data_IF_356191264561
#
_entry.id   IF_356191264561
#
_cell.length_a   1.000
_cell.length_b   1.000
_cell.length_c   1.000
_cell.angle_alpha   90.00
_cell.angle_beta   90.00
_cell.angle_gamma   90.00
#
_symmetry.space_group_name_H-M   'P 1'
#
loop_
_entity.id
_entity.type
_entity.pdbx_description
1 polymer ?
#
# COMPACT_ATOMS: atom_id res chain seq x y z
N UNK A 1 -87.45 5.85 -15.37
CA UNK A 1 -88.39 4.80 -16.13
C UNK A 1 -87.41 4.02 -16.21
N UNK A 2 -87.62 3.44 -15.76
CA UNK A 2 -88.47 2.01 -16.09
C UNK A 2 -88.40 0.93 -17.68
N UNK A 3 -87.32 0.48 -18.12
CA UNK A 3 -87.95 -1.49 -18.33
C UNK A 3 -87.17 -2.07 -18.47
N UNK A 4 -87.38 -2.72 -17.65
CA UNK A 4 -87.00 -4.51 -17.61
C UNK A 4 -86.99 -5.34 -19.04
N UNK A 5 -86.32 -6.53 -19.75
CA UNK A 5 -86.87 -7.20 -20.37
C UNK A 5 -85.66 -8.40 -20.53
N UNK A 6 -86.71 -9.31 -19.82
CA UNK A 6 -85.70 -10.72 -19.51
C UNK A 6 -86.00 -11.62 -20.68
N UNK A 7 -85.06 -12.43 -21.02
CA UNK A 7 -85.57 -13.30 -21.84
C UNK A 7 -84.50 -15.05 -21.49
N UNK A 8 -85.56 -16.01 -21.57
CA UNK A 8 -84.83 -17.22 -21.43
C UNK A 8 -83.76 -17.75 -21.69
N UNK A 9 -83.25 -18.72 -21.47
CA UNK A 9 -82.47 -20.49 -21.68
C UNK A 9 -83.31 -20.87 -22.73
N UNK A 10 -82.38 -21.76 -23.57
CA UNK A 10 -82.70 -23.21 -23.49
C UNK A 10 -80.77 -23.87 -23.31
N UNK A 11 -81.36 -25.07 -22.28
CA UNK A 11 -80.07 -25.99 -22.13
C UNK A 11 -79.63 -26.90 -23.30
N UNK A 12 -78.67 -27.28 -23.47
CA UNK A 12 -78.28 -28.09 -24.09
C UNK A 12 -77.00 -28.97 -23.49
N UNK A 13 -77.15 -29.87 -23.18
CA UNK A 13 -76.11 -30.70 -22.89
C UNK A 13 -74.83 -31.21 -23.83
N UNK A 14 -73.41 -30.99 -23.81
CA UNK A 14 -72.72 -31.23 -24.56
C UNK A 14 -71.34 -31.97 -23.48
N UNK A 15 -71.59 -33.19 -23.88
CA UNK A 15 -70.07 -33.99 -23.15
C UNK A 15 -68.96 -33.18 -23.77
N UNK A 16 -67.91 -32.76 -23.13
CA UNK A 16 -66.75 -32.10 -23.84
C UNK A 16 -65.21 -32.74 -22.62
N UNK A 17 -64.76 -34.22 -23.55
CA UNK A 17 -63.76 -34.68 -22.73
C UNK A 17 -62.64 -33.87 -22.42
N UNK A 18 -62.01 -33.76 -21.04
CA UNK A 18 -61.38 -33.13 -20.52
C UNK A 18 -60.13 -34.02 -20.96
N UNK A 19 -59.23 -33.41 -22.14
CA UNK A 19 -58.09 -33.64 -21.85
C UNK A 19 -56.86 -33.24 -20.89
N UNK A 20 -56.21 -33.65 -20.19
CA UNK A 20 -55.64 -33.17 -19.45
C UNK A 20 -54.04 -32.83 -19.64
N UNK A 21 -53.75 -31.71 -20.26
CA UNK A 21 -52.24 -31.11 -20.75
C UNK A 21 -51.59 -30.77 -19.23
N UNK A 22 -50.80 -31.65 -19.17
CA UNK A 22 -49.57 -31.95 -17.88
C UNK A 22 -48.61 -30.56 -18.41
N UNK A 23 -48.78 -29.55 -18.58
CA UNK A 23 -47.86 -28.88 -18.58
C UNK A 23 -46.76 -28.99 -17.50
N UNK A 24 -45.64 -29.47 -18.07
CA UNK A 24 -44.36 -29.41 -17.16
C UNK A 24 -43.51 -28.10 -16.83
N UNK A 25 -43.82 -27.44 -16.07
CA UNK A 25 -42.97 -26.10 -15.62
C UNK A 25 -41.70 -26.57 -15.35
N UNK A 26 -40.39 -26.14 -16.46
CA UNK A 26 -39.64 -26.75 -16.26
C UNK A 26 -38.89 -25.41 -15.19
N UNK A 27 -39.10 -25.68 -14.00
CA UNK A 27 -38.16 -24.31 -13.19
C UNK A 27 -37.04 -24.14 -13.59
N UNK A 28 -36.29 -23.41 -14.67
CA UNK A 28 -35.37 -22.47 -14.56
C UNK A 28 -34.48 -22.41 -13.17
N UNK A 29 -33.98 -23.33 -12.49
CA UNK A 29 -33.65 -22.28 -11.32
C UNK A 29 -32.58 -21.09 -11.36
N UNK A 30 -32.76 -19.72 -10.84
CA UNK A 30 -32.23 -19.09 -11.21
C UNK A 30 -30.89 -19.19 -11.26
N UNK A 31 -29.54 -18.73 -12.16
CA UNK A 31 -28.30 -19.09 -12.12
C UNK A 31 -27.88 -17.79 -10.62
N UNK A 32 -27.90 -17.99 -9.37
CA UNK A 32 -27.29 -16.87 -8.97
C UNK A 32 -26.25 -15.95 -9.27
N UNK A 33 -26.02 -15.27 -10.01
CA UNK A 33 -25.18 -14.29 -10.63
C UNK A 33 -23.89 -14.10 -9.12
N UNK A 34 -22.89 -14.68 -9.42
CA UNK A 34 -22.12 -14.67 -8.38
C UNK A 34 -21.62 -12.98 -8.25
N UNK A 35 -22.40 -12.80 -7.14
CA UNK A 35 -21.95 -11.32 -6.31
C UNK A 35 -20.69 -10.91 -6.27
N UNK A 36 -20.25 -10.11 -6.94
CA UNK A 36 -18.86 -9.34 -7.46
C UNK A 36 -19.05 -8.75 -6.02
N UNK A 37 -17.58 -9.38 -5.56
CA UNK A 37 -17.18 -9.13 -4.27
C UNK A 37 -16.27 -7.61 -4.49
N UNK A 38 -16.43 -6.52 -3.76
CA UNK A 38 -16.10 -5.29 -4.07
C UNK A 38 -14.96 -5.15 -2.76
N UNK A 39 -13.61 -4.84 -2.76
CA UNK A 39 -12.70 -4.28 -1.98
C UNK A 39 -11.72 -3.26 -2.24
N UNK A 40 -11.38 -2.64 -1.32
CA UNK A 40 -10.38 -1.81 -1.36
C UNK A 40 -9.48 -1.74 -1.27
N UNK A 41 -8.06 -1.40 -1.57
CA UNK A 41 -6.90 -1.04 -1.11
C UNK A 41 -6.15 0.29 -1.06
N UNK A 42 -5.66 0.80 0.06
CA UNK A 42 -5.60 1.87 0.91
C UNK A 42 -4.00 2.06 0.16
N UNK A 43 -3.74 3.39 -0.68
CA UNK A 43 -2.69 2.91 -1.87
C UNK A 43 -1.38 3.80 -0.27
N UNK A 44 -0.89 5.19 -0.86
CA UNK A 44 -0.25 6.25 -0.94
C UNK A 44 -0.76 7.28 -1.17
N UNK A 45 0.54 8.66 -1.08
CA UNK A 45 0.25 9.46 -1.35
C UNK A 45 1.13 9.66 -2.61
N UNK A 46 0.69 10.83 -3.69
CA UNK A 46 0.91 11.14 -5.31
C UNK A 46 2.29 11.21 -5.18
N UNK A 47 3.18 10.80 -6.37
CA UNK A 47 4.35 10.45 -6.51
C UNK A 47 5.16 9.53 -5.34
N UNK A 48 4.46 8.87 -4.20
CA UNK A 48 4.96 8.08 -4.03
C UNK A 48 4.91 6.45 -4.06
N UNK A 49 5.68 5.54 -4.42
CA UNK A 49 5.80 3.65 -4.61
C UNK A 49 4.93 3.22 -4.27
N UNK A 50 3.89 3.82 -3.40
CA UNK A 50 2.63 3.10 -3.14
C UNK A 50 1.19 2.62 -3.54
N UNK A 51 1.61 4.24 -4.23
CA UNK A 51 0.15 4.73 -5.15
C UNK A 51 0.80 3.76 -6.30
N UNK A 52 1.29 3.90 -7.14
CA UNK A 52 2.30 2.87 -8.11
C UNK A 52 1.39 1.42 -7.58
N UNK A 53 2.53 0.61 -6.85
CA UNK A 53 2.12 -0.58 -6.07
C UNK A 53 0.67 -0.95 -6.08
N UNK A 54 -0.12 -0.31 -5.16
CA UNK A 54 -1.75 -0.68 -5.30
C UNK A 54 -2.40 -0.40 -6.51
N UNK A 55 -2.25 0.30 -7.23
CA UNK A 55 -3.05 0.43 -8.10
C UNK A 55 -2.49 -0.45 -9.66
N UNK A 56 -1.18 -0.74 -9.62
CA UNK A 56 -1.09 -2.19 -10.11
C UNK A 56 -1.47 -3.15 -9.76
N UNK A 57 -1.39 -3.93 -8.20
CA UNK A 57 -2.50 -5.00 -8.02
C UNK A 57 -3.60 -5.03 -8.16
N UNK A 58 -4.45 -3.47 -7.60
CA UNK A 58 -5.56 -3.91 -7.93
C UNK A 58 -6.35 -4.32 -8.98
N UNK A 59 -5.48 -3.24 -10.35
CA UNK A 59 -5.59 -3.76 -11.31
C UNK A 59 -5.94 -4.70 -11.87
N UNK A 60 -4.78 -5.91 -11.44
CA UNK A 60 -3.79 -7.07 -11.67
C UNK A 60 -5.48 -7.91 -11.11
N UNK A 61 -5.74 -7.55 -10.02
CA UNK A 61 -7.11 -8.81 -9.23
C UNK A 61 -7.88 -8.65 -9.98
N UNK A 62 -8.72 -7.05 -10.31
CA UNK A 62 -9.73 -6.96 -10.38
C UNK A 62 -9.79 -7.55 -12.44
N UNK A 63 -8.95 -7.71 -12.93
CA UNK A 63 -9.04 -8.08 -14.39
C UNK A 63 -8.60 -9.92 -14.38
N UNK A 64 -8.22 -10.23 -13.36
CA UNK A 64 -7.81 -11.72 -13.34
C UNK A 64 -8.44 -12.86 -12.51
N UNK A 65 -9.04 -11.87 -11.57
CA UNK A 65 -9.81 -13.21 -10.77
C UNK A 65 -11.20 -12.75 -10.44
N UNK A 66 -12.19 -13.70 -11.01
CA UNK A 66 -13.43 -13.48 -11.60
C UNK A 66 -14.25 -13.13 -10.05
N UNK A 67 -14.87 -12.38 -10.17
CA UNK A 67 -16.37 -11.72 -9.38
C UNK A 67 -15.22 -10.92 -8.15
N UNK A 68 -13.81 -10.64 -8.39
CA UNK A 68 -13.51 -9.52 -7.43
C UNK A 68 -13.23 -7.67 -8.12
N UNK A 69 -13.51 -6.70 -7.67
CA UNK A 69 -13.22 -5.80 -8.36
C UNK A 69 -12.42 -4.88 -7.30
N UNK A 70 -11.57 -4.28 -7.25
CA UNK A 70 -10.82 -3.79 -5.93
C UNK A 70 -10.20 -2.20 -6.76
N UNK A 71 -10.59 -1.34 -5.74
CA UNK A 71 -10.69 0.25 -5.95
C UNK A 71 -9.72 0.36 -5.21
N UNK A 72 -8.48 1.50 -6.14
CA UNK A 72 -7.38 1.73 -5.11
C UNK A 72 -7.86 3.12 -4.74
N UNK A 73 -7.66 3.18 -3.27
CA UNK A 73 -7.48 4.65 -2.73
C UNK A 73 -6.34 5.62 -2.61
N UNK A 74 -6.00 6.95 -2.87
CA UNK A 74 -5.55 7.52 -2.21
C UNK A 74 -5.38 7.57 -0.49
N UNK A 75 -3.81 7.36 -0.48
CA UNK A 75 -4.02 7.63 1.48
C UNK A 75 -2.57 8.44 1.74
N UNK A 76 -2.70 8.90 3.05
CA UNK A 76 -0.87 9.39 3.73
C UNK A 76 0.24 8.61 3.23
N UNK A 77 0.29 7.41 3.48
CA UNK A 77 0.93 5.97 3.39
C UNK A 77 0.65 4.69 4.57
N UNK A 78 1.98 4.29 4.87
CA UNK A 78 1.90 3.24 5.91
C UNK A 78 1.24 3.11 7.04
N UNK A 79 1.05 4.21 7.84
CA UNK A 79 0.46 4.86 9.55
C UNK A 79 -1.30 4.78 9.14
N UNK A 80 -1.55 5.33 7.99
CA UNK A 80 -2.74 5.06 7.26
C UNK A 80 -3.41 4.09 6.91
N UNK A 81 -2.66 3.20 6.21
CA UNK A 81 -3.35 1.89 6.16
C UNK A 81 -3.42 0.94 6.54
N UNK A 82 -2.50 1.33 8.03
CA UNK A 82 -2.31 0.78 8.79
C UNK A 82 -3.77 0.42 9.45
N UNK A 83 -4.28 1.92 9.29
CA UNK A 83 -5.32 2.09 10.46
C UNK A 83 -6.21 1.74 9.86
N UNK A 84 -6.86 2.08 8.68
CA UNK A 84 -7.88 1.56 7.42
C UNK A 84 -8.13 0.24 7.98
N UNK A 85 -6.66 -0.63 7.45
CA UNK A 85 -7.22 -2.16 7.00
C UNK A 85 -7.27 -2.31 8.58
N UNK A 86 -7.02 -1.92 9.69
CA UNK A 86 -7.53 -2.44 10.77
C UNK A 86 -8.91 -2.49 11.16
N UNK A 87 -9.41 -1.45 10.63
CA UNK A 87 -10.93 -0.71 11.06
C UNK A 87 -11.71 -0.76 9.88
N UNK A 88 -11.45 -1.95 8.82
CA UNK A 88 -12.03 -2.70 7.76
C UNK A 88 -12.61 -1.45 6.75
N UNK A 89 -12.19 -0.38 6.51
CA UNK A 89 -11.96 1.16 5.90
C UNK A 89 -11.07 0.52 4.62
N UNK A 90 -10.22 -0.61 4.95
CA UNK A 90 -9.64 -1.31 3.65
C UNK A 90 -9.41 -2.56 3.68
N UNK A 91 -9.29 -3.05 2.59
CA UNK A 91 -8.94 -4.53 2.54
C UNK A 91 -7.64 -5.01 2.83
N UNK A 92 -6.80 -4.57 1.92
CA UNK A 92 -5.50 -3.88 1.56
C UNK A 92 -4.87 -2.61 1.53
N UNK A 93 -4.07 -2.70 2.10
CA UNK A 93 -2.65 -1.86 2.39
C UNK A 93 -1.34 -2.00 1.91
N UNK A 94 -0.88 -0.95 1.53
CA UNK A 94 1.14 -1.10 1.82
C UNK A 94 1.58 -0.25 3.29
N UNK A 95 2.19 -1.30 3.86
CA UNK A 95 2.79 -0.59 5.80
C UNK A 95 4.32 -0.57 5.46
N UNK A 96 4.86 0.12 6.27
CA UNK A 96 6.33 -0.48 6.39
C UNK A 96 6.75 -1.34 7.63
N UNK A 97 7.68 -2.70 7.66
CA UNK A 97 7.90 -3.45 8.32
C UNK A 97 7.80 -3.06 10.03
N UNK A 98 8.78 -1.92 9.79
CA UNK A 98 8.75 -0.88 11.47
C UNK A 98 7.22 -0.04 12.08
N UNK A 99 6.30 -0.05 11.35
CA UNK A 99 5.48 0.23 11.60
C UNK A 99 4.30 -0.20 11.63
N UNK A 100 4.33 -1.64 11.46
CA UNK A 100 3.51 -2.18 11.50
C UNK A 100 4.05 -3.57 13.06
N UNK A 101 5.53 -3.53 12.98
CA UNK A 101 5.30 -4.28 14.36
C UNK A 101 5.47 -2.91 14.94
N UNK A 102 5.76 -1.97 15.41
CA UNK A 102 5.34 -0.88 16.83
C UNK A 102 3.72 -0.88 16.44
N UNK A 103 2.83 -0.96 15.56
CA UNK A 103 1.58 -0.85 15.46
C UNK A 103 0.69 -1.69 16.34
N UNK A 104 1.32 -3.10 15.76
CA UNK A 104 0.71 -4.64 16.53
C UNK A 104 0.97 -4.17 18.32
N UNK A 105 2.20 -4.07 18.39
CA UNK A 105 2.33 -3.81 19.75
C UNK A 105 1.41 -2.20 20.82
N UNK A 106 1.03 -1.49 19.85
CA UNK A 106 0.64 -0.21 20.65
C UNK A 106 1.48 1.08 20.48
N UNK A 107 2.80 0.52 19.96
CA UNK A 107 4.00 1.71 20.28
C UNK A 107 4.41 2.63 19.00
N UNK A 108 3.07 2.97 18.44
CA UNK A 108 3.25 3.94 16.94
C UNK A 108 3.88 5.47 17.94
N UNK A 109 4.04 6.58 17.37
CA UNK A 109 4.51 7.66 18.15
C UNK A 109 2.97 8.49 18.08
N UNK A 110 2.78 8.53 19.67
CA UNK A 110 1.59 8.95 19.61
C UNK A 110 0.04 8.54 19.31
N UNK A 111 0.04 6.88 19.02
CA UNK A 111 -0.69 6.26 19.35
C UNK A 111 -0.59 4.88 19.71
N UNK A 112 -0.77 4.76 21.00
CA UNK A 112 -1.26 3.38 21.53
C UNK A 112 -2.25 2.63 21.43
N UNK A 113 -3.15 2.64 20.27
CA UNK A 113 -3.67 1.71 19.86
C UNK A 113 -2.85 0.51 19.21
N UNK A 114 -3.77 -0.73 19.79
CA UNK A 114 -2.39 -2.01 18.39
C UNK A 114 -3.40 -2.28 17.59
N UNK A 115 -2.73 -2.60 16.12
CA UNK A 115 -3.29 -2.93 14.64
C UNK A 115 -3.32 -4.23 15.04
N UNK A 116 -3.70 -5.20 15.42
CA UNK A 116 -3.83 -6.79 15.06
C UNK A 116 -4.50 -7.44 14.41
N UNK A 117 -5.51 -6.73 13.58
CA UNK A 117 -6.33 -7.24 12.24
C UNK A 117 -5.77 -7.30 11.23
N UNK A 118 -4.55 -6.68 10.50
CA UNK A 118 -3.21 -5.99 9.56
C UNK A 118 -2.72 -7.75 9.70
N UNK A 119 -2.28 -7.90 8.83
CA UNK A 119 -1.36 -9.59 8.18
C UNK A 119 -1.21 -9.20 6.89
N UNK A 120 0.37 -9.65 6.88
CA UNK A 120 1.39 -9.70 6.02
C UNK A 120 0.89 -10.45 4.86
N UNK A 121 1.28 -9.82 3.22
CA UNK A 121 0.40 -10.66 2.18
C UNK A 121 2.36 -11.52 1.83
N UNK A 122 3.02 -10.40 1.45
CA UNK A 122 4.47 -10.24 1.02
C UNK A 122 5.37 -8.92 1.37
N UNK A 123 6.32 -9.15 1.37
CA UNK A 123 7.25 -8.13 1.19
C UNK A 123 6.91 -7.91 -0.65
N UNK A 124 7.57 -6.16 -0.46
CA UNK A 124 6.96 -5.91 -2.36
C UNK A 124 8.95 -5.07 -2.12
N UNK A 125 9.43 -4.20 -1.56
CA UNK A 125 10.75 -3.54 -2.05
C UNK A 125 11.24 -2.78 -0.73
N UNK A 126 12.09 -2.33 -0.54
CA UNK A 126 13.10 -1.69 0.18
C UNK A 126 12.36 -0.06 0.16
N UNK A 127 12.30 0.50 1.21
CA UNK A 127 12.03 2.09 1.21
C UNK A 127 13.29 2.77 1.51
N UNK A 128 14.25 3.18 0.78
CA UNK A 128 14.68 4.23 1.60
C UNK A 128 14.82 5.82 1.57
N UNK A 129 15.29 5.80 2.59
CA UNK A 129 14.95 7.96 2.91
C UNK A 129 16.11 8.56 2.24
N UNK A 130 15.41 9.40 1.20
CA UNK A 130 15.94 10.31 0.29
C UNK A 130 15.62 11.62 1.27
N UNK A 131 17.13 12.51 2.04
CA UNK A 131 16.73 13.65 2.44
C UNK A 131 17.65 14.61 1.38
N UNK A 132 16.66 15.49 0.44
CA UNK A 132 16.93 16.31 -0.38
C UNK A 132 17.06 17.42 -0.32
N UNK A 133 18.66 18.45 -0.44
CA UNK A 133 18.35 19.80 -0.04
C UNK A 133 19.10 20.36 -1.81
N UNK A 134 18.49 21.50 -2.17
CA UNK A 134 19.34 22.56 -3.11
C UNK A 134 21.00 22.60 -2.71
N UNK A 135 21.31 22.01 -3.97
CA UNK A 135 23.07 22.59 -4.48
C UNK A 135 23.55 23.76 -3.87
N UNK A 136 22.73 24.84 -3.97
CA UNK A 136 22.84 26.36 -3.71
C UNK A 136 22.34 26.56 -2.00
N UNK A 137 22.18 25.80 -1.81
CA UNK A 137 21.81 26.21 0.12
C UNK A 137 23.63 25.81 0.74
N UNK A 138 24.45 25.23 0.22
CA UNK A 138 25.65 25.08 0.97
C UNK A 138 25.51 24.16 2.14
N UNK A 139 24.46 22.85 2.33
CA UNK A 139 23.97 22.41 3.28
C UNK A 139 24.66 21.34 2.74
N UNK A 140 25.42 20.12 3.56
CA UNK A 140 26.45 19.20 3.43
C UNK A 140 25.85 18.18 4.39
N UNK A 141 26.01 18.15 5.83
CA UNK A 141 25.41 17.48 6.71
C UNK A 141 24.08 17.89 7.29
N UNK A 142 23.46 16.35 7.88
CA UNK A 142 22.03 16.89 8.25
C UNK A 142 21.89 17.73 9.82
N UNK A 143 23.09 17.90 10.30
CA UNK A 143 23.34 18.73 11.51
C UNK A 143 23.46 19.91 11.21
N UNK A 144 23.63 20.55 10.12
CA UNK A 144 22.87 22.07 9.21
C UNK A 144 21.45 22.33 8.77
N UNK A 145 20.88 21.45 9.17
CA UNK A 145 19.33 21.63 9.01
C UNK A 145 18.22 22.17 10.45
N UNK A 146 19.31 22.40 11.66
CA UNK A 146 18.45 23.09 12.58
C UNK A 146 18.00 24.07 12.36
N UNK A 147 17.27 25.03 12.71
CA UNK A 147 16.43 25.98 12.34
C UNK A 147 15.79 26.35 10.93
N UNK A 148 15.82 25.15 9.99
CA UNK A 148 15.34 24.66 8.78
C UNK A 148 14.04 24.13 8.74
N UNK A 149 12.89 24.58 7.57
CA UNK A 149 11.81 23.85 7.08
C UNK A 149 11.72 22.83 6.27
N UNK A 150 11.51 21.60 6.95
CA UNK A 150 12.25 20.26 6.73
C UNK A 150 10.61 19.55 5.99
N UNK A 151 10.41 19.51 4.85
CA UNK A 151 8.97 19.01 4.19
C UNK A 151 9.14 17.68 4.71
N UNK A 152 8.71 16.52 5.47
CA UNK A 152 8.52 14.99 6.31
C UNK A 152 7.62 13.92 5.96
N UNK A 153 6.68 14.61 4.23
CA UNK A 153 6.28 13.45 4.11
C UNK A 153 4.62 13.98 5.17
N UNK A 154 3.24 13.46 4.00
CA UNK A 154 2.04 13.98 4.96
C UNK A 154 1.61 14.07 6.36
N UNK A 155 0.81 14.35 7.10
CA UNK A 155 0.89 14.09 8.24
C UNK A 155 -0.11 12.78 8.63
N UNK A 156 0.52 12.04 9.72
CA UNK A 156 -0.12 10.49 9.65
C UNK A 156 0.61 9.40 9.13
N UNK A 157 1.38 10.01 7.94
CA UNK A 157 2.23 8.87 6.98
C UNK A 157 3.30 8.43 8.02
N UNK A 158 4.00 6.66 7.12
CA UNK A 158 5.09 6.62 8.08
C UNK A 158 6.27 7.17 7.03
N UNK A 159 6.00 8.36 6.25
CA UNK A 159 7.27 9.00 5.91
C UNK A 159 7.68 9.98 7.19
N UNK A 160 6.62 10.47 7.67
CA UNK A 160 6.53 11.46 8.77
C UNK A 160 7.01 11.07 10.06
N UNK A 161 6.33 9.43 10.17
CA UNK A 161 6.80 8.61 11.19
C UNK A 161 8.26 8.43 11.19
N UNK A 162 8.96 8.30 10.01
CA UNK A 162 10.46 7.71 9.81
C UNK A 162 11.42 8.78 9.97
N UNK A 163 10.97 10.23 9.36
CA UNK A 163 11.88 11.52 9.35
C UNK A 163 11.67 11.45 11.17
N UNK A 164 10.63 11.68 11.96
CA UNK A 164 10.67 11.82 13.46
C UNK A 164 11.28 10.77 13.89
N UNK A 165 11.50 9.52 14.01
CA UNK A 165 12.51 8.78 14.42
C UNK A 165 13.96 9.23 13.93
N UNK A 166 14.25 9.69 12.85
CA UNK A 166 15.35 9.54 12.36
C UNK A 166 16.07 11.10 13.23
N UNK A 167 14.98 11.85 13.17
CA UNK A 167 15.72 13.62 13.65
C UNK A 167 15.62 13.49 15.28
N UNK A 168 14.52 12.71 16.23
CA UNK A 168 14.47 12.17 17.06
C UNK A 168 15.76 11.98 17.59
N UNK A 169 16.37 10.69 16.97
CA UNK A 169 17.76 9.72 17.50
C UNK A 169 18.80 10.92 17.44
N UNK A 170 19.04 11.77 16.47
CA UNK A 170 20.05 12.95 16.25
C UNK A 170 19.62 14.26 17.42
N UNK A 171 18.43 14.13 18.08
CA UNK A 171 18.04 15.57 19.18
C UNK A 171 18.22 16.03 18.30
N UNK A 172 17.28 16.25 17.26
CA UNK A 172 17.46 17.25 16.13
C UNK A 172 15.66 17.89 15.65
N UNK A 173 14.74 16.97 15.83
CA UNK A 173 13.10 16.82 16.06
C UNK A 173 12.73 18.10 15.93
N UNK A 174 13.21 18.77 17.30
CA UNK A 174 12.20 20.01 18.34
C UNK A 174 13.46 21.37 17.44
N UNK A 175 14.67 21.09 17.08
CA UNK A 175 15.13 22.32 16.08
C UNK A 175 15.34 22.39 14.56
N UNK A 176 14.30 21.35 13.94
CA UNK A 176 13.64 21.07 12.82
C UNK A 176 12.60 21.96 12.77
N UNK A 177 11.81 22.58 11.64
CA UNK A 177 10.65 23.17 11.34
C UNK A 177 10.14 22.10 10.58
N UNK A 178 9.26 20.86 10.95
CA UNK A 178 8.54 20.12 10.11
C UNK A 178 7.62 20.36 9.71
N UNK A 179 7.43 19.98 7.66
CA UNK A 179 6.08 20.34 7.09
C UNK A 179 5.57 19.12 6.84
N UNK A 180 4.44 18.92 6.88
CA UNK A 180 3.74 17.95 6.61
C UNK A 180 2.93 18.08 5.40
N UNK A 181 3.53 18.06 4.20
CA UNK A 181 3.38 17.99 2.81
C UNK A 181 3.51 16.34 1.72
N UNK A 182 2.62 16.76 1.01
CA UNK A 182 3.17 15.33 0.12
C UNK A 182 4.04 15.50 -0.96
N UNK A 183 5.00 14.24 -1.11
CA UNK A 183 6.12 14.43 -1.61
C UNK A 183 6.34 14.76 -3.03
N UNK A 184 5.17 15.30 -3.81
CA UNK A 184 4.78 16.13 -4.89
C UNK A 184 4.99 17.63 -4.79
N UNK A 185 4.13 17.56 -3.72
CA UNK A 185 4.19 19.31 -3.07
C UNK A 185 5.73 19.48 -2.70
N UNK A 186 6.36 18.71 -1.95
CA UNK A 186 7.26 18.85 -1.63
C UNK A 186 8.44 19.31 -2.23
N UNK A 187 8.74 18.40 -3.51
CA UNK A 187 9.03 18.40 -4.47
C UNK A 187 9.41 19.70 -5.26
N UNK A 188 8.14 20.52 -5.28
CA UNK A 188 7.73 21.69 -6.15
C UNK A 188 8.33 22.74 -4.70
N UNK A 189 7.79 22.60 -3.84
CA UNK A 189 8.41 23.58 -2.91
C UNK A 189 9.61 24.14 -2.34
N UNK A 190 10.44 22.69 -2.71
CA UNK A 190 12.05 22.55 -2.51
C UNK A 190 12.56 23.76 -3.56
N UNK A 191 12.01 23.20 -4.99
CA UNK A 191 12.26 23.59 -5.61
C UNK A 191 12.01 25.36 -5.98
N UNK A 192 10.95 26.06 -5.29
CA UNK A 192 10.44 27.32 -4.97
C UNK A 192 10.78 27.65 -4.06
N UNK A 193 11.69 27.40 -3.06
CA UNK A 193 12.82 27.64 -2.02
C UNK A 193 11.32 28.14 -0.61
N UNK A 194 10.45 27.08 -0.88
CA UNK A 194 9.95 27.53 0.64
C UNK A 194 9.81 26.21 1.40
N UNK A 195 10.49 25.42 0.78
CA UNK A 195 11.30 24.67 2.07
C UNK A 195 12.89 24.26 1.83
N UNK A 196 13.54 24.36 3.06
CA UNK A 196 15.25 24.64 2.74
C UNK A 196 15.29 21.98 2.66
N UNK A 197 15.01 21.47 3.10
CA UNK A 197 14.62 20.11 2.94
C UNK A 197 13.85 19.34 2.47
N UNK A 198 13.74 18.11 1.84
CA UNK A 198 12.60 17.70 1.38
C UNK A 198 13.00 15.90 1.90
N UNK A 199 12.68 15.29 2.61
CA UNK A 199 12.09 13.89 3.17
C UNK A 199 11.40 13.20 2.62
N UNK A 200 11.81 12.00 1.38
CA UNK A 200 11.31 10.81 1.00
C UNK A 200 11.31 9.76 1.89
N UNK A 201 10.81 8.87 2.16
CA UNK A 201 10.85 7.38 2.16
C UNK A 201 9.91 6.84 1.34
N UNK A 202 10.67 6.15 0.52
CA UNK A 202 10.02 5.36 -0.77
C UNK A 202 10.71 4.62 -1.19
N UNK A 203 10.09 3.62 -2.24
CA UNK A 203 11.39 2.96 -3.48
C UNK A 203 12.56 4.17 -4.44
N UNK A 204 13.34 3.51 -4.54
CA UNK A 204 13.90 4.36 -5.91
C UNK A 204 13.88 3.09 -7.41
N UNK A 205 14.19 4.50 -8.26
CA UNK A 205 13.68 5.51 -8.38
C UNK A 205 12.22 5.89 -8.33
N UNK A 206 12.69 7.24 -7.44
CA UNK A 206 11.14 7.93 -6.96
C UNK A 206 11.02 8.85 -8.10
N UNK A 207 9.37 9.06 -8.31
CA UNK A 207 9.23 9.84 -9.15
C UNK A 207 9.08 11.80 -8.69
N UNK A 208 8.85 11.68 -7.36
CA UNK A 208 9.15 13.36 -7.00
C UNK A 208 10.31 13.58 -6.69
N UNK A 209 10.97 12.76 -6.46
CA UNK A 209 12.92 12.81 -6.21
C UNK A 209 13.64 13.11 -8.14
N UNK A 210 12.58 12.25 -8.95
CA UNK A 210 13.05 13.16 -10.19
C UNK A 210 13.00 14.19 -10.17
N UNK A 211 11.59 14.53 -10.34
CA UNK A 211 10.34 16.31 -10.20
C UNK A 211 11.66 17.18 -9.93
N UNK A 212 12.18 16.78 -8.49
CA UNK A 212 13.12 17.71 -7.68
C UNK A 212 14.56 18.27 -8.10
N UNK A 213 15.07 16.79 -8.73
CA UNK A 213 16.47 17.14 -9.79
C UNK A 213 16.33 17.36 -10.69
N UNK A 214 15.22 16.96 -11.42
CA UNK A 214 15.58 17.51 -13.08
C UNK A 214 14.98 19.25 -13.12
N UNK A 215 14.71 19.67 -12.02
CA UNK A 215 14.14 21.04 -12.71
C UNK A 215 15.04 21.80 -11.73
N UNK A 216 16.04 21.51 -10.94
CA UNK A 216 16.85 22.20 -10.00
C UNK A 216 17.68 21.04 -9.84
N UNK A 217 19.17 21.73 -9.39
CA UNK A 217 20.06 21.09 -8.92
C UNK A 217 20.22 21.08 -7.83
N UNK A 218 20.63 19.42 -7.23
CA UNK A 218 20.21 19.38 -5.68
C UNK A 218 20.80 17.87 -5.10
N UNK A 219 21.23 17.72 -3.67
CA UNK A 219 22.11 17.16 -2.98
C UNK A 219 21.01 16.14 -2.27
N UNK A 220 21.52 14.67 -2.27
CA UNK A 220 21.48 13.99 -0.75
C UNK A 220 22.44 13.73 -0.32
N UNK A 221 21.72 14.41 0.63
CA UNK A 221 22.49 13.70 2.06
C UNK A 221 22.67 12.53 2.96
N UNK A 222 23.97 11.76 3.13
CA UNK A 222 24.39 10.66 3.48
C UNK A 222 23.47 10.68 5.09
N UNK A 223 22.46 9.91 4.80
CA UNK A 223 21.45 9.22 6.32
C UNK A 223 22.04 8.63 7.39
N UNK A 224 22.47 7.59 6.23
CA UNK A 224 23.05 6.19 6.87
C UNK A 224 24.41 6.84 8.02
N UNK A 225 25.14 7.72 7.64
CA UNK A 225 26.35 8.08 8.34
C UNK A 225 25.90 9.27 8.95
N UNK A 226 24.96 9.70 8.92
CA UNK A 226 24.08 10.46 10.15
C UNK A 226 23.58 9.99 11.60
N UNK A 227 22.79 8.71 10.86
CA UNK A 227 22.21 7.80 11.97
C UNK A 227 23.20 7.25 12.84
N UNK A 228 24.51 6.92 12.72
CA UNK A 228 25.23 7.02 13.44
C UNK A 228 25.66 7.58 14.50
N UNK A 229 25.62 8.73 14.38
CA UNK A 229 25.86 10.03 15.36
C UNK A 229 24.64 10.00 16.45
N UNK A 230 23.68 8.97 16.14
CA UNK A 230 22.46 9.00 17.18
C UNK A 230 22.25 7.59 17.32
N UNK A 231 20.86 7.47 18.08
CA UNK A 231 20.81 6.38 18.64
C UNK A 231 19.34 5.15 17.55
N UNK A 232 19.42 5.87 16.25
CA UNK A 232 18.35 5.43 15.47
C UNK A 232 18.55 3.56 15.15
N UNK A 233 19.94 3.48 14.88
CA UNK A 233 20.39 1.89 14.92
C UNK A 233 19.90 0.87 16.29
N UNK A 234 19.79 1.66 17.13
CA UNK A 234 19.29 0.73 18.77
C UNK A 234 18.41 0.57 18.88
N UNK A 235 17.47 2.29 18.83
CA UNK A 235 16.12 2.43 18.92
C UNK A 235 15.03 1.35 18.03
N UNK A 236 15.29 1.26 16.80
CA UNK A 236 14.76 1.08 15.46
C UNK A 236 15.26 -0.01 14.81
N UNK A 237 15.80 -1.49 15.45
CA UNK A 237 16.70 -2.25 14.45
C UNK A 237 16.11 -2.73 13.01
N UNK A 238 15.13 -2.65 13.13
CA UNK A 238 14.56 -2.93 11.57
C UNK A 238 14.72 -1.73 10.05
N UNK A 239 15.63 -0.55 10.96
CA UNK A 239 16.57 -0.04 9.52
C UNK A 239 17.49 -0.85 9.53
N UNK A 240 17.79 -0.65 7.81
CA UNK A 240 18.90 -1.42 7.37
C UNK A 240 19.86 -0.23 6.76
N UNK A 241 21.17 -0.74 6.58
CA UNK A 241 21.75 0.59 5.40
C UNK A 241 21.38 -0.15 4.22
N UNK A 242 21.71 0.95 3.00
CA UNK A 242 21.10 0.88 2.01
C UNK A 242 21.79 1.81 0.95
N UNK A 243 22.65 1.20 -0.37
CA UNK A 243 23.26 2.33 -1.00
C UNK A 243 21.59 2.79 -2.39
N UNK A 244 21.32 4.28 -2.30
CA UNK A 244 21.05 4.26 -3.57
C UNK A 244 22.63 4.58 -5.01
N UNK A 245 22.36 3.97 -6.08
CA UNK A 245 24.02 4.35 -6.65
C UNK A 245 24.06 5.62 -7.82
N UNK A 246 24.98 6.04 -7.70
CA UNK A 246 25.10 6.92 -8.71
C UNK A 246 24.38 7.14 -10.01
N UNK A 247 24.32 8.25 -10.09
CA UNK A 247 23.11 8.06 -11.74
C UNK A 247 21.79 7.82 -11.05
N UNK A 248 21.23 7.27 -10.21
CA UNK A 248 19.90 6.67 -10.10
C UNK A 248 18.92 8.33 -10.04
N UNK A 249 19.24 9.19 -10.29
CA UNK A 249 18.92 10.65 -10.18
C UNK A 249 19.49 12.07 -10.90
N UNK A 250 19.26 12.47 -11.54
CA UNK A 250 19.54 13.55 -12.32
C UNK A 250 20.48 14.33 -12.09
N UNK A 251 21.72 14.34 -11.85
CA UNK A 251 22.91 15.59 -11.25
C UNK A 251 23.49 14.58 -10.17
N UNK A 252 22.95 13.61 -9.52
CA UNK A 252 23.31 12.75 -8.31
C UNK A 252 23.93 11.61 -8.98
N UNK A 253 25.44 12.13 -9.28
CA UNK A 253 27.20 11.75 -10.20
C UNK A 253 27.48 10.31 -8.78
N UNK A 254 27.20 10.26 -7.68
CA UNK A 254 27.61 9.79 -6.09
C UNK A 254 26.53 9.03 -5.67
N UNK A 255 27.15 7.76 -4.77
CA UNK A 255 26.40 7.06 -4.11
C UNK A 255 26.19 7.65 -2.93
N UNK A 256 24.76 7.34 -2.88
CA UNK A 256 23.85 7.89 -1.68
C UNK A 256 24.00 6.49 -0.63
N UNK A 257 24.71 6.42 0.44
CA UNK A 257 24.36 5.61 1.72
C UNK A 257 23.47 6.25 2.40
N UNK A 258 22.13 5.20 2.83
CA UNK A 258 20.98 5.94 3.04
C UNK A 258 20.36 5.00 4.37
N UNK A 259 19.50 4.37 5.32
CA UNK A 259 18.81 3.94 5.64
C UNK A 259 17.38 3.27 5.01
N UNK A 260 16.96 2.70 5.00
CA UNK A 260 15.38 1.88 4.35
C UNK A 260 15.08 0.87 5.85
N UNK A 261 13.47 0.97 5.49
CA UNK A 261 12.72 -0.10 5.67
C UNK A 261 11.97 -1.02 4.64
N UNK A 262 11.62 -1.99 4.97
CA UNK A 262 10.51 -3.12 3.95
C UNK A 262 9.26 -2.38 4.11
N UNK A 263 9.22 -2.21 2.60
CA UNK A 263 7.32 -2.50 2.75
C UNK A 263 6.86 -3.38 1.94
N UNK A 264 5.62 -3.75 3.00
CA UNK A 264 4.72 -5.13 2.93
C UNK A 264 3.75 -4.52 2.15
N UNK A 265 2.86 -5.63 1.22
CA UNK A 265 1.36 -6.18 1.57
C UNK A 265 0.77 -6.26 2.59
N UNK A 266 -0.43 -5.47 2.74
CA UNK A 266 -0.80 -6.11 3.98
C UNK A 266 -2.41 -6.52 3.36
N UNK A 267 -3.19 -7.66 4.35
CA UNK A 267 -4.24 -7.56 3.87
C UNK A 267 -5.15 -7.41 5.50
N UNK A 268 -6.21 -7.06 5.32
CA UNK A 268 -7.40 -7.05 6.37
C UNK A 268 -7.91 -8.54 7.10
N UNK A 269 -7.50 -9.01 8.17
CA UNK A 269 -7.87 -10.53 8.83
C UNK A 269 -9.60 -11.04 8.59
N UNK A 270 -10.15 -9.81 8.12
CA UNK A 270 -11.47 -10.24 7.43
C UNK A 270 -11.93 -10.56 5.52
N UNK A 271 -10.73 -10.29 5.10
CA UNK A 271 -10.28 -10.88 3.76
C UNK A 271 -10.56 -12.41 3.50
N UNK A 272 -11.30 -13.22 3.03
CA UNK A 272 -11.43 -14.52 2.79
C UNK A 272 -9.88 -15.50 3.06
N UNK A 273 -9.77 -16.10 2.81
CA UNK A 273 -8.61 -16.76 2.50
C UNK A 273 -8.19 -17.49 1.32
N UNK A 274 -9.52 -18.03 0.50
CA UNK A 274 -9.89 -18.13 -0.44
C UNK A 274 -9.19 -16.84 -1.81
N UNK A 275 -10.08 -15.51 -1.50
CA UNK A 275 -9.95 -14.23 -1.86
C UNK A 275 -8.13 -14.25 -1.70
N UNK A 276 -7.77 -14.16 -1.10
CA UNK A 276 -6.37 -13.65 -0.43
C UNK A 276 -5.09 -14.75 -1.15
N UNK A 277 -5.27 -16.56 -0.90
CA UNK A 277 -4.71 -17.14 -1.89
C UNK A 277 -4.84 -16.85 -3.08
N UNK A 278 -6.12 -16.38 -3.83
CA UNK A 278 -6.30 -16.26 -5.27
C UNK A 278 -5.23 -15.03 -5.84
N UNK A 279 -5.41 -14.06 -4.77
CA UNK A 279 -4.77 -12.80 -4.94
C UNK A 279 -3.26 -12.46 -4.96
N UNK A 280 -2.36 -13.77 -3.93
CA UNK A 280 -1.29 -13.90 -3.72
C UNK A 280 -0.36 -14.42 -4.92
N UNK A 281 -1.55 -15.24 -5.15
CA UNK A 281 -1.16 -16.68 -6.49
C UNK A 281 -1.17 -15.68 -7.64
N UNK A 282 -2.10 -15.12 -8.14
CA UNK A 282 -2.33 -14.29 -9.10
C UNK A 282 -0.58 -13.05 -9.47
N UNK A 283 -0.49 -12.31 -8.22
CA UNK A 283 0.55 -11.16 -7.94
C UNK A 283 1.90 -11.79 -7.84
N UNK A 284 1.99 -12.84 -7.69
CA UNK A 284 3.18 -13.83 -7.93
C UNK A 284 3.22 -14.88 -8.89
N UNK A 285 2.62 -15.10 -9.75
CA UNK A 285 2.61 -15.84 -10.94
C UNK A 285 3.92 -15.10 -11.92
N UNK A 286 3.94 -15.74 -12.94
CA UNK A 286 5.25 -15.11 -13.57
C UNK A 286 5.05 -13.92 -14.58
N UNK A 287 3.59 -14.14 -15.23
CA UNK A 287 2.77 -12.53 -15.64
C UNK A 287 2.41 -11.54 -15.15
N UNK A 288 2.10 -11.87 -13.43
CA UNK A 288 1.86 -11.38 -12.79
C UNK A 288 3.25 -10.26 -12.10
N UNK A 289 4.33 -11.28 -11.70
CA UNK A 289 5.28 -10.21 -11.60
C UNK A 289 5.77 -9.35 -12.46
N UNK A 290 5.74 -10.21 -14.03
CA UNK A 290 6.26 -9.37 -15.17
C UNK A 290 5.63 -7.78 -15.57
N UNK A 291 4.40 -8.20 -14.89
CA UNK A 291 3.09 -6.95 -14.92
C UNK A 291 3.56 -5.63 -13.98
N UNK A 292 3.79 -6.27 -12.56
CA UNK A 292 4.52 -5.58 -11.81
C UNK A 292 5.65 -5.19 -11.64
N UNK A 293 6.68 -5.61 -12.33
CA UNK A 293 7.86 -5.30 -12.42
C UNK A 293 7.69 -3.91 -13.97
N UNK A 294 7.09 -3.84 -14.57
CA UNK A 294 6.62 -2.79 -15.75
C UNK A 294 5.79 -1.40 -15.04
N UNK A 295 5.27 -1.68 -13.86
CA UNK A 295 4.67 -1.06 -13.16
C UNK A 295 5.68 0.18 -12.43
N UNK A 296 6.30 -0.31 -12.01
CA UNK A 296 7.43 0.48 -11.01
C UNK A 296 8.57 -0.35 -11.25
N UNK A 297 9.93 0.60 -11.82
CA UNK A 297 11.13 -0.11 -11.17
C UNK A 297 11.56 -0.89 -9.47
N UNK A 298 11.16 -0.31 -8.62
CA UNK A 298 11.02 -0.80 -7.53
C UNK A 298 10.50 -2.15 -7.54
N UNK A 299 9.54 -2.54 -8.17
CA UNK A 299 8.58 -4.07 -8.11
C UNK A 299 9.66 -4.84 -8.63
N UNK A 300 10.61 -4.58 -9.54
CA UNK A 300 12.46 -5.51 -9.28
C UNK A 300 12.95 -6.81 -8.34
N UNK A 301 12.55 -5.75 -6.80
CA UNK A 301 12.74 -6.77 -5.72
C UNK A 301 11.69 -7.64 -5.36
N UNK A 302 10.55 -7.93 -6.31
CA UNK A 302 8.98 -8.52 -5.90
C UNK A 302 9.74 -9.40 -6.61
N UNK A 303 10.30 -10.76 -6.19
CA UNK A 303 10.75 -12.13 -6.15
C UNK A 303 9.86 -13.57 -5.37
N UNK A 304 9.55 -14.55 -5.63
CA UNK A 304 9.73 -15.48 -5.20
C UNK A 304 10.62 -15.95 -3.80
N UNK A 305 11.64 -15.66 -4.12
CA UNK A 305 12.62 -15.44 -2.97
C UNK A 305 12.45 -14.53 -1.94
N UNK A 306 12.26 -12.89 -2.22
CA UNK A 306 12.59 -12.12 -1.39
C UNK A 306 11.43 -12.14 -0.83
N UNK A 307 9.97 -12.81 -1.09
CA UNK A 307 8.11 -12.32 -0.75
C UNK A 307 8.23 -12.64 0.71
N UNK A 308 9.29 -12.73 1.61
CA UNK A 308 8.73 -13.10 3.00
C UNK A 308 10.39 -11.81 3.91
N UNK A 309 10.81 -11.55 3.12
CA UNK A 309 11.64 -10.29 3.46
C UNK A 309 11.44 -9.47 4.39
N UNK A 310 12.43 -9.67 5.68
CA UNK A 310 11.76 -8.46 6.38
C UNK A 310 10.73 -8.61 7.70
N UNK A 311 9.68 -9.80 7.21
CA UNK A 311 8.27 -9.97 7.53
C UNK A 311 8.30 -11.06 8.98
N UNK A 312 8.60 -9.92 10.17
CA UNK A 312 8.31 -9.97 11.51
C UNK A 312 6.84 -10.46 12.36
N UNK A 313 5.77 -9.90 11.54
CA UNK A 313 4.81 -10.41 11.95
C UNK A 313 3.72 -11.16 10.95
N UNK A 314 2.51 -11.81 11.87
CA UNK A 314 1.72 -12.27 11.29
C UNK A 314 1.17 -12.43 9.63
N UNK A 315 1.13 -13.35 9.00
CA UNK A 315 0.90 -13.50 7.34
C UNK A 315 -0.59 -14.02 7.38
N UNK A 316 -1.19 -13.27 6.89
CA UNK A 316 -2.13 -13.56 6.39
C UNK A 316 -2.72 -15.16 6.25
N UNK A 317 -3.93 -16.09 6.48
CA UNK A 317 -3.93 -17.75 6.08
C UNK A 317 -4.08 -17.50 4.61
N UNK A 318 -4.60 -17.26 4.12
CA UNK A 318 -4.40 -17.49 2.93
C UNK A 318 -2.98 -17.44 1.47
N UNK A 319 -2.76 -16.45 1.96
CA UNK A 319 -1.20 -16.40 2.25
C UNK A 319 0.05 -17.28 2.32
N UNK A 320 -0.49 -17.73 3.57
CA UNK A 320 0.80 -18.26 4.89
C UNK A 320 0.24 -20.15 3.29
N UNK A 321 -0.96 -20.05 3.19
CA UNK A 321 -1.20 -21.54 2.46
C UNK A 321 -0.26 -21.59 0.95
N UNK A 322 -0.53 -20.35 0.25
CA UNK A 322 0.10 -20.41 -1.15
C UNK A 322 2.17 -20.27 -0.61
N UNK A 323 2.21 -19.51 0.11
CA UNK A 323 3.98 -19.70 0.88
C UNK A 323 4.54 -21.04 1.04
N UNK A 324 3.55 -21.85 1.45
CA UNK A 324 3.88 -23.50 2.14
C UNK A 324 3.35 -23.88 1.01
N UNK A 325 2.89 -24.44 0.11
CA UNK A 325 2.60 -24.69 -1.09
C UNK A 325 4.00 -24.32 -2.16
N UNK A 326 4.55 -23.19 -2.31
CA UNK A 326 5.52 -22.87 -3.25
C UNK A 326 7.03 -22.81 -1.68
N UNK A 327 7.02 -23.81 -1.36
CA UNK A 327 8.03 -24.00 -0.62
C UNK A 327 8.74 -23.25 0.63
N UNK A 328 8.01 -22.05 1.01
CA UNK A 328 8.31 -21.66 1.86
C UNK A 328 8.31 -21.90 3.13
N UNK A 329 9.05 -21.22 3.79
CA UNK A 329 9.00 -22.20 5.85
C UNK A 329 9.15 -20.64 6.31
N UNK A 330 7.69 -20.91 7.15
CA UNK A 330 7.13 -20.12 7.49
C UNK A 330 7.79 -19.57 9.31
N UNK A 331 8.06 -18.62 10.01
CA UNK A 331 8.40 -18.64 11.08
C UNK A 331 7.25 -18.41 12.01
N UNK A 332 7.90 -18.91 13.32
CA UNK A 332 6.39 -18.99 14.49
C UNK A 332 5.79 -17.60 14.62
N UNK A 333 6.53 -16.73 14.59
CA UNK A 333 5.98 -15.28 14.09
C UNK A 333 5.44 -14.70 13.08
N UNK A 334 5.22 -15.49 12.04
CA UNK A 334 4.58 -15.38 11.06
C UNK A 334 3.50 -16.20 10.73
N UNK A 335 3.18 -16.97 11.77
CA UNK A 335 2.17 -18.39 11.82
C UNK A 335 1.01 -17.83 12.93
#
# INVERSE_FOLDING_TARGET
MSFSKMFKLPTTLGSFAVAAFTAATLTASPVAEAQTQRLAFSGGPDGGTFQFFSNGISTLLSRNIDGVDVSNMASAGSVENLRRVNSRDADFGIVYSGDLYLGINGQLTNDTNTYRNVHVVSYMFGAPAHLLVREDSGITDVAQLAGKQVAVGPAGSGAAASAQRFFESLGMWDKISPQFIGYSQGASAIGDRQIDALWVFAGFPNASVIQATSSNKMRLLQVYEASKKGTLGTDHPYYAPVTIPAGTYPGIDYDVVTVQDSALWVAGRHVSEDIMYKAASEVYSDDGLKFMHSVAKAAEAMTMDSALLGVVTPVHKGAQKFWTEKGKTLTDAQK
#
